data_IF_559397042732
#
_entry.id   IF_559397042732
#
_cell.length_a   1.000
_cell.length_b   1.000
_cell.length_c   1.000
_cell.angle_alpha   90.00
_cell.angle_beta   90.00
_cell.angle_gamma   90.00
#
_symmetry.space_group_name_H-M   'P 1'
#
loop_
_entity.id
_entity.type
_entity.pdbx_description
1 polymer ?
#
# COMPACT_ATOMS: atom_id res chain seq x y z
N UNK A 1 -10.50 -68.65 16.25
CA UNK A 1 -11.55 -68.26 17.09
C UNK A 1 -11.22 -66.80 17.21
N UNK A 2 -11.69 -65.76 16.32
CA UNK A 2 -12.76 -64.92 16.63
C UNK A 2 -12.66 -64.39 18.02
N UNK A 3 -12.90 -62.93 18.51
CA UNK A 3 -13.19 -62.24 17.56
C UNK A 3 -13.36 -61.03 19.05
N UNK A 4 -12.60 -59.51 18.90
CA UNK A 4 -13.08 -58.53 19.44
C UNK A 4 -13.13 -57.24 18.67
N UNK A 5 -13.91 -56.72 17.78
CA UNK A 5 -14.11 -55.42 17.03
C UNK A 5 -13.59 -54.11 18.68
N UNK A 6 -13.79 -53.45 18.42
CA UNK A 6 -14.37 -51.59 18.53
C UNK A 6 -13.68 -50.48 18.20
N UNK A 7 -14.25 -49.94 16.95
CA UNK A 7 -14.29 -48.69 16.97
C UNK A 7 -12.79 -47.61 16.46
N UNK A 8 -12.34 -48.19 14.75
CA UNK A 8 -11.93 -46.96 14.69
C UNK A 8 -12.35 -45.48 14.08
N UNK A 9 -12.64 -44.56 14.09
CA UNK A 9 -13.13 -43.52 14.09
C UNK A 9 -13.78 -42.99 12.61
N UNK A 10 -14.86 -42.58 12.34
CA UNK A 10 -15.51 -42.60 10.94
C UNK A 10 -15.00 -41.43 10.05
N UNK A 11 -14.30 -41.90 8.70
CA UNK A 11 -13.82 -40.53 8.19
C UNK A 11 -14.70 -39.72 7.69
N UNK A 12 -15.96 -40.01 8.43
CA UNK A 12 -17.07 -38.67 7.75
C UNK A 12 -16.79 -37.55 8.57
N UNK A 13 -15.88 -37.96 9.85
CA UNK A 13 -16.17 -36.43 11.16
C UNK A 13 -15.21 -35.15 10.21
N UNK A 14 -14.16 -35.59 9.21
CA UNK A 14 -13.21 -35.09 8.93
C UNK A 14 -14.04 -33.85 7.69
N UNK A 15 -15.35 -34.44 7.51
CA UNK A 15 -16.50 -33.37 6.43
C UNK A 15 -17.14 -32.68 6.36
N UNK A 16 -17.06 -32.39 7.96
CA UNK A 16 -18.39 -31.57 8.82
C UNK A 16 -17.12 -30.53 9.03
N UNK A 17 -16.05 -30.08 9.33
CA UNK A 17 -15.38 -28.95 9.84
C UNK A 17 -14.63 -28.18 8.71
N UNK A 18 -14.46 -28.44 7.74
CA UNK A 18 -14.02 -28.30 6.26
C UNK A 18 -14.61 -27.35 5.72
N UNK A 19 -16.06 -26.70 5.93
CA UNK A 19 -16.69 -25.66 5.37
C UNK A 19 -16.63 -24.49 6.44
N UNK A 20 -16.06 -25.06 7.98
CA UNK A 20 -16.36 -23.59 8.71
C UNK A 20 -14.78 -22.69 8.68
N UNK A 21 -13.60 -23.87 7.97
CA UNK A 21 -12.39 -23.24 7.76
C UNK A 21 -12.31 -21.85 6.33
N UNK A 22 -13.73 -21.85 5.74
CA UNK A 22 -13.53 -20.91 4.82
C UNK A 22 -14.47 -19.74 4.96
N UNK A 23 -14.84 -19.42 6.15
CA UNK A 23 -14.93 -17.99 6.72
C UNK A 23 -13.31 -17.00 6.54
N UNK A 24 -13.79 -16.96 5.47
CA UNK A 24 -12.89 -15.65 4.91
C UNK A 24 -12.97 -14.70 5.66
N UNK A 25 -11.78 -14.02 6.48
CA UNK A 25 -11.52 -13.11 7.32
C UNK A 25 -11.64 -11.93 6.10
N UNK A 26 -12.44 -11.48 5.47
CA UNK A 26 -12.87 -10.30 4.45
C UNK A 26 -13.42 -9.68 5.85
N UNK A 27 -12.64 -8.69 6.66
CA UNK A 27 -13.39 -7.71 7.24
C UNK A 27 -14.68 -7.02 6.33
N UNK A 28 -15.87 -7.30 6.87
CA UNK A 28 -17.03 -6.39 5.83
C UNK A 28 -16.78 -4.86 6.25
N UNK A 29 -16.77 -4.17 5.07
CA UNK A 29 -17.16 -2.95 5.37
C UNK A 29 -18.87 -2.77 6.23
N UNK A 30 -18.86 -1.87 6.96
CA UNK A 30 -20.27 -1.65 7.23
C UNK A 30 -20.39 -0.67 6.08
N UNK A 31 -21.86 -0.96 5.96
CA UNK A 31 -22.39 0.80 4.97
C UNK A 31 -23.07 1.36 6.07
N UNK A 32 -22.73 2.34 6.15
CA UNK A 32 -22.98 3.95 7.07
C UNK A 32 -24.17 4.75 6.27
N UNK A 33 -24.60 5.21 7.34
CA UNK A 33 -25.73 6.25 6.87
C UNK A 33 -25.38 7.42 6.47
N UNK A 34 -26.29 8.03 5.87
CA UNK A 34 -25.59 9.36 4.95
C UNK A 34 -25.27 10.55 6.28
N UNK A 35 -25.70 10.76 7.84
CA UNK A 35 -25.08 11.16 8.50
C UNK A 35 -24.16 10.64 9.06
N UNK A 36 -23.81 9.13 9.30
CA UNK A 36 -23.04 8.93 10.26
C UNK A 36 -21.46 9.19 8.87
N UNK A 37 -22.09 9.31 7.84
CA UNK A 37 -20.83 9.27 6.78
C UNK A 37 -20.04 10.59 6.45
N UNK A 38 -20.73 11.17 6.79
CA UNK A 38 -20.67 12.86 6.91
C UNK A 38 -19.93 13.40 8.23
N UNK A 39 -20.35 12.61 9.51
CA UNK A 39 -19.56 13.03 10.70
C UNK A 39 -18.06 11.99 10.59
N UNK A 40 -17.89 10.94 10.12
CA UNK A 40 -17.12 10.09 10.31
C UNK A 40 -15.80 10.53 9.59
N UNK A 41 -14.60 11.04 10.03
CA UNK A 41 -13.12 10.65 9.94
C UNK A 41 -13.15 10.23 8.58
N UNK A 42 -12.19 10.46 7.44
CA UNK A 42 -11.71 9.61 6.67
C UNK A 42 -10.54 8.86 6.82
N UNK A 43 -10.38 7.48 6.60
CA UNK A 43 -8.83 6.67 7.13
C UNK A 43 -7.60 7.16 6.76
N UNK A 44 -6.76 7.09 7.93
CA UNK A 44 -4.92 7.78 7.55
C UNK A 44 -4.99 7.24 5.78
N UNK A 45 -4.13 8.27 5.48
CA UNK A 45 -3.23 7.82 4.65
C UNK A 45 -4.08 7.83 3.34
N UNK A 46 -5.22 7.92 3.18
CA UNK A 46 -6.58 8.16 2.33
C UNK A 46 -6.22 8.82 0.60
N UNK A 47 -5.58 9.76 0.98
CA UNK A 47 -5.74 10.45 -0.10
C UNK A 47 -3.87 10.54 -0.48
N UNK A 48 -3.10 9.30 -0.43
CA UNK A 48 -2.05 9.08 -0.84
C UNK A 48 -2.12 8.08 -2.04
N UNK A 49 -3.54 7.35 -2.08
CA UNK A 49 -3.81 6.34 -3.16
C UNK A 49 -4.41 7.48 -4.27
N UNK A 50 -3.96 7.39 -5.32
CA UNK A 50 -4.07 8.61 -7.04
C UNK A 50 -3.25 9.82 -6.81
N UNK A 51 -2.44 10.06 -5.78
CA UNK A 51 -1.52 11.19 -6.01
C UNK A 51 -0.70 11.17 -6.46
N UNK A 52 -0.15 11.69 -7.59
CA UNK A 52 0.54 12.07 -8.71
C UNK A 52 2.78 11.67 -8.00
N UNK A 53 3.18 10.95 -8.20
CA UNK A 53 4.58 10.62 -7.95
C UNK A 53 5.31 10.60 -8.94
N UNK A 54 6.66 11.79 -8.75
CA UNK A 54 7.40 11.77 -9.46
C UNK A 54 8.61 10.81 -9.22
N UNK A 55 8.94 9.72 -9.91
CA UNK A 55 9.88 8.89 -9.88
C UNK A 55 11.48 9.28 -9.89
N UNK A 56 11.44 10.31 -10.60
CA UNK A 56 12.88 10.67 -10.63
C UNK A 56 13.27 11.57 -9.52
N UNK A 57 12.15 12.69 -8.92
CA UNK A 57 12.59 13.04 -7.05
C UNK A 57 12.16 11.92 -6.41
N UNK A 58 11.21 11.42 -6.61
CA UNK A 58 10.85 10.52 -5.39
C UNK A 58 9.80 11.46 -4.31
N UNK A 59 9.51 12.19 -5.31
CA UNK A 59 8.43 13.00 -4.27
C UNK A 59 7.17 13.27 -4.91
N UNK A 60 6.10 13.51 -3.97
CA UNK A 60 5.00 13.22 -4.14
C UNK A 60 4.22 14.95 -4.71
N UNK A 61 3.57 15.06 -5.60
CA UNK A 61 3.20 16.14 -6.86
C UNK A 61 2.08 16.91 -6.07
N UNK A 62 1.33 16.68 -5.47
CA UNK A 62 -0.15 16.82 -4.57
C UNK A 62 -1.40 17.13 -6.07
N UNK A 63 -1.14 16.50 -6.99
CA UNK A 63 -2.30 16.57 -8.17
C UNK A 63 -2.73 15.31 -7.75
N UNK A 64 -4.03 15.07 -8.10
CA UNK A 64 -4.84 13.73 -7.72
C UNK A 64 -5.78 13.19 -8.75
N UNK A 65 -5.13 12.37 -9.40
CA UNK A 65 -5.54 11.39 -10.41
C UNK A 65 -7.11 10.84 -10.34
N UNK A 66 -6.75 10.43 -9.07
CA UNK A 66 -8.09 9.55 -8.56
C UNK A 66 -8.87 10.22 -7.25
N UNK A 67 -9.94 10.83 -7.72
CA UNK A 67 -10.50 11.49 -6.48
C UNK A 67 -10.61 10.49 -5.21
N UNK A 68 -10.13 10.90 -4.04
CA UNK A 68 -10.57 10.17 -3.13
C UNK A 68 -11.31 10.74 -1.52
N UNK A 69 -11.81 12.06 -2.04
CA UNK A 69 -12.42 12.98 -1.39
C UNK A 69 -14.43 12.18 -1.59
N UNK A 70 -14.40 11.86 -2.39
CA UNK A 70 -15.56 10.87 -2.68
C UNK A 70 -15.56 9.79 -2.37
N UNK A 71 -17.13 9.80 -0.77
CA UNK A 71 -16.92 9.04 -0.10
C UNK A 71 -18.27 8.04 -0.56
N UNK A 72 -19.17 9.23 -0.98
CA UNK A 72 -20.71 8.54 -1.47
C UNK A 72 -20.65 7.42 -2.44
N UNK A 73 -21.51 6.52 -2.31
CA UNK A 73 -21.58 4.87 -3.29
C UNK A 73 -22.73 5.33 -4.08
N UNK A 74 -23.33 6.75 -4.21
CA UNK A 74 -24.91 7.10 -5.26
C UNK A 74 -25.69 7.36 -4.15
N UNK A 75 -25.97 7.22 -3.30
CA UNK A 75 -26.99 6.88 -2.50
C UNK A 75 -27.13 7.16 -1.25
N UNK A 76 -25.77 8.38 -1.03
CA UNK A 76 -25.78 8.89 0.49
C UNK A 76 -25.13 7.93 1.12
N UNK A 77 -24.80 6.98 1.21
CA UNK A 77 -24.34 5.68 1.95
C UNK A 77 -22.80 5.75 1.57
N UNK A 78 -21.76 5.20 2.79
CA UNK A 78 -20.34 5.20 2.44
C UNK A 78 -19.56 3.58 3.46
N UNK A 79 -18.58 3.35 2.51
CA UNK A 79 -18.28 2.29 3.69
C UNK A 79 -17.35 2.83 4.57
N UNK A 80 -17.76 1.83 6.01
CA UNK A 80 -16.93 2.30 7.29
C UNK A 80 -16.18 1.06 7.69
N UNK A 81 -15.46 1.92 8.14
CA UNK A 81 -14.15 0.39 9.19
C UNK A 81 -14.08 0.87 10.05
N UNK A 82 -13.59 -0.08 11.27
CA UNK A 82 -13.14 0.11 12.71
C UNK A 82 -11.52 0.25 12.70
N UNK A 83 -11.18 1.28 13.00
CA UNK A 83 -9.73 1.33 13.55
C UNK A 83 -9.58 1.05 14.53
N UNK A 84 -8.60 -0.40 14.58
CA UNK A 84 -8.32 -0.67 16.03
C UNK A 84 -7.18 0.25 16.95
N UNK A 85 -6.33 0.77 15.81
CA UNK A 85 -4.94 1.96 16.11
C UNK A 85 -5.90 2.65 16.50
N UNK A 86 -7.16 3.70 16.45
CA UNK A 86 -7.15 4.87 16.50
C UNK A 86 -8.63 4.43 18.17
N UNK A 87 -8.62 3.59 19.28
CA UNK A 87 -9.13 3.00 19.82
C UNK A 87 -11.30 2.76 19.17
N UNK A 88 -10.89 2.50 17.89
CA UNK A 88 -11.49 1.71 17.63
C UNK A 88 -12.85 2.60 16.72
N UNK A 89 -12.59 3.91 16.85
CA UNK A 89 -13.29 4.71 16.14
C UNK A 89 -13.84 4.49 14.78
N UNK A 90 -15.24 4.73 13.92
CA UNK A 90 -15.43 4.29 12.52
C UNK A 90 -14.91 5.50 11.60
N UNK A 91 -14.65 5.30 10.32
CA UNK A 91 -13.62 5.95 9.83
C UNK A 91 -14.13 5.39 8.46
N UNK A 92 -14.13 6.47 7.54
CA UNK A 92 -15.08 6.04 5.92
C UNK A 92 -13.61 6.28 5.26
N UNK A 93 -14.42 5.32 4.33
CA UNK A 93 -13.57 4.74 3.29
C UNK A 93 -13.67 5.94 1.95
N UNK A 94 -13.04 5.88 1.08
CA UNK A 94 -13.11 6.26 -0.46
C UNK A 94 -14.02 5.33 -0.84
N UNK A 95 -14.86 5.80 -2.03
CA UNK A 95 -15.46 5.22 -2.95
C UNK A 95 -15.16 4.62 -4.06
N UNK A 96 -13.52 4.64 -4.42
CA UNK A 96 -12.84 4.49 -5.19
C UNK A 96 -11.95 2.93 -4.29
N UNK A 97 -11.53 3.11 -3.09
CA UNK A 97 -10.74 2.34 -2.13
C UNK A 97 -11.91 1.03 -2.13
N UNK A 98 -11.06 -0.29 -2.62
CA UNK A 98 -11.73 -1.57 -2.09
C UNK A 98 -11.28 -2.46 -1.05
N UNK A 99 -9.84 -2.04 -1.07
CA UNK A 99 -9.58 -3.44 0.51
C UNK A 99 -8.67 -2.41 1.29
N UNK A 100 -8.90 -1.78 1.91
CA UNK A 100 -8.16 -1.25 3.45
C UNK A 100 -8.76 -1.84 4.54
N UNK A 101 -7.73 -2.24 5.10
CA UNK A 101 -7.82 -2.72 6.54
C UNK A 101 -6.40 -2.24 7.58
N UNK A 102 -6.54 -2.47 8.53
CA UNK A 102 -5.71 -2.30 9.62
C UNK A 102 -4.74 -3.64 9.66
N UNK A 103 -4.05 -3.78 9.71
CA UNK A 103 -3.31 -5.10 9.98
C UNK A 103 -3.15 -5.31 11.32
N UNK A 104 -3.10 -6.61 11.99
CA UNK A 104 -3.53 -7.15 13.34
C UNK A 104 -1.94 -6.94 14.21
N UNK A 105 -0.51 -6.84 13.64
CA UNK A 105 0.77 -7.09 14.25
C UNK A 105 1.57 -6.36 13.07
N UNK A 106 2.05 -5.05 13.67
CA UNK A 106 3.16 -4.40 13.37
C UNK A 106 4.82 -4.82 13.98
N UNK A 107 5.63 -5.70 13.01
CA UNK A 107 7.00 -5.84 13.63
C UNK A 107 8.01 -4.73 13.16
N UNK A 108 7.73 -4.05 14.17
CA UNK A 108 8.95 -2.96 13.66
C UNK A 108 10.30 -3.75 13.14
N UNK A 109 10.71 -3.17 11.95
CA UNK A 109 12.02 -3.77 11.19
C UNK A 109 13.01 -2.78 11.03
N UNK A 110 14.38 -3.25 11.53
CA UNK A 110 15.30 -2.41 11.26
C UNK A 110 16.07 -3.15 10.12
N UNK A 111 16.30 -2.42 9.11
CA UNK A 111 17.34 -2.32 8.08
C UNK A 111 18.46 -1.79 8.12
N UNK A 112 19.94 -2.05 8.21
CA UNK A 112 21.10 -1.30 8.02
C UNK A 112 22.00 -1.77 6.74
N UNK A 113 22.47 -0.92 5.99
CA UNK A 113 23.13 -1.14 4.38
C UNK A 113 24.31 0.01 4.47
N UNK A 114 25.42 -0.51 4.11
CA UNK A 114 26.88 0.16 3.57
C UNK A 114 26.82 -0.15 1.64
N UNK A 115 26.91 1.05 1.39
CA UNK A 115 27.14 1.18 0.05
C UNK A 115 28.37 2.07 -0.41
N UNK A 116 29.56 1.08 -0.72
CA UNK A 116 30.50 1.72 -1.33
C UNK A 116 30.64 2.70 -2.35
N UNK A 117 29.37 2.84 -3.31
CA UNK A 117 29.32 4.22 -4.24
C UNK A 117 28.08 4.99 -3.60
N UNK A 118 27.75 6.34 -4.58
CA UNK A 118 27.08 6.75 -5.26
C UNK A 118 25.53 5.80 -5.40
N UNK A 119 25.98 5.54 -7.07
CA UNK A 119 25.40 4.60 -7.55
C UNK A 119 24.72 3.46 -6.95
N UNK A 120 25.49 2.73 -6.06
CA UNK A 120 24.88 1.57 -5.04
C UNK A 120 23.85 2.02 -4.22
N UNK A 121 23.98 3.13 -3.48
CA UNK A 121 23.17 4.01 -3.34
C UNK A 121 21.92 4.31 -3.45
N UNK A 122 22.08 5.10 -5.01
CA UNK A 122 20.40 5.56 -5.49
C UNK A 122 19.85 4.26 -6.19
N UNK A 123 20.88 3.31 -6.23
CA UNK A 123 19.99 2.12 -7.34
C UNK A 123 19.09 1.20 -6.00
N UNK A 124 19.71 1.05 -4.68
CA UNK A 124 18.83 0.98 -3.39
C UNK A 124 17.21 1.78 -3.31
N UNK A 125 17.93 2.99 -3.52
CA UNK A 125 16.85 3.97 -3.28
C UNK A 125 15.34 3.56 -4.19
N UNK A 126 16.30 3.54 -5.16
CA UNK A 126 15.25 3.06 -6.61
C UNK A 126 14.36 2.13 -6.24
N UNK A 127 14.60 0.55 -5.69
CA UNK A 127 14.38 -0.56 -5.38
C UNK A 127 12.89 -0.50 -4.87
N UNK A 128 12.55 0.79 -3.98
CA UNK A 128 11.41 1.03 -3.28
C UNK A 128 10.00 1.25 -4.50
N UNK A 129 10.60 2.02 -5.98
CA UNK A 129 9.69 1.72 -6.42
C UNK A 129 9.63 0.30 -7.33
N UNK A 130 7.92 0.18 -7.55
CA UNK A 130 7.46 -1.37 -8.35
C UNK A 130 8.11 -1.12 -9.75
N UNK A 131 8.69 -2.40 -10.06
CA UNK A 131 8.87 -2.96 -11.21
C UNK A 131 8.01 -2.38 -12.80
N UNK A 132 6.69 -2.24 -12.88
CA UNK A 132 5.76 -1.95 -13.28
C UNK A 132 5.82 -0.61 -13.94
N UNK A 133 6.28 0.45 -13.13
CA UNK A 133 6.22 1.44 -13.13
C UNK A 133 6.75 2.19 -14.63
N UNK A 134 7.81 1.37 -14.96
CA UNK A 134 8.15 1.67 -16.62
C UNK A 134 7.10 1.30 -17.60
N UNK A 135 6.08 0.22 -17.59
CA UNK A 135 5.45 0.03 -18.10
C UNK A 135 4.76 1.00 -18.85
N UNK A 136 4.47 0.93 -20.38
CA UNK A 136 3.76 2.03 -21.14
C UNK A 136 4.71 3.15 -21.55
N UNK A 137 5.86 3.57 -20.97
CA UNK A 137 7.25 3.91 -21.03
C UNK A 137 8.17 4.12 -21.31
N UNK A 138 8.67 4.46 -23.11
CA UNK A 138 9.96 4.17 -23.63
C UNK A 138 11.10 4.86 -22.82
N UNK A 139 11.31 3.94 -21.78
CA UNK A 139 12.56 4.43 -20.98
C UNK A 139 14.06 3.82 -21.68
N UNK A 140 14.71 4.64 -22.20
CA UNK A 140 15.90 4.21 -22.60
C UNK A 140 17.45 4.32 -21.84
N UNK A 141 16.93 3.56 -21.13
CA UNK A 141 17.91 3.66 -20.27
C UNK A 141 18.74 1.61 -19.40
N UNK A 142 19.34 1.03 -20.61
CA UNK A 142 19.87 0.16 -20.08
C UNK A 142 20.74 0.54 -19.35
N UNK A 143 20.93 -0.27 -17.67
CA UNK A 143 22.19 -0.58 -17.14
C UNK A 143 21.92 0.46 -16.15
N UNK A 144 21.36 1.86 -16.36
CA UNK A 144 21.18 3.15 -15.40
C UNK A 144 19.81 3.16 -14.42
N UNK A 145 20.13 3.39 -12.76
CA UNK A 145 18.61 3.66 -12.36
C UNK A 145 17.87 4.56 -13.14
N UNK A 146 17.10 4.63 -13.16
CA UNK A 146 16.70 6.20 -13.44
C UNK A 146 15.64 6.96 -12.68
N UNK A 147 14.82 5.73 -12.20
CA UNK A 147 14.06 5.86 -10.76
C UNK A 147 15.14 6.94 -9.84
N UNK A 148 14.81 7.58 -8.83
CA UNK A 148 15.54 8.44 -7.79
C UNK A 148 16.62 9.25 -8.23
N UNK A 149 17.44 9.08 -9.15
CA UNK A 149 18.22 9.97 -9.94
C UNK A 149 18.41 11.46 -9.43
N UNK A 150 17.48 11.82 -9.25
CA UNK A 150 17.60 13.57 -8.53
C UNK A 150 16.33 13.59 -7.12
N UNK A 151 16.68 12.59 -6.08
CA UNK A 151 16.27 12.51 -4.89
C UNK A 151 16.99 13.30 -3.74
N UNK A 152 16.60 13.46 -3.18
CA UNK A 152 17.24 13.91 -2.09
C UNK A 152 18.62 13.26 -1.48
N UNK A 153 18.47 12.01 -1.83
CA UNK A 153 19.36 10.85 -1.26
C UNK A 153 20.45 10.83 -2.47
N UNK A 154 20.23 11.12 -3.72
CA UNK A 154 21.15 10.64 -4.67
C UNK A 154 21.57 12.21 -4.59
N UNK A 155 20.89 13.39 -4.88
CA UNK A 155 21.31 14.81 -4.10
C UNK A 155 22.89 14.80 -3.10
N UNK A 156 22.61 14.25 -2.09
CA UNK A 156 23.08 14.12 -0.92
C UNK A 156 24.36 13.56 -1.34
N UNK A 157 24.29 12.13 -2.04
CA UNK A 157 25.76 10.96 -2.38
C UNK A 157 26.40 11.49 -3.28
N UNK A 158 26.00 12.20 -4.60
CA UNK A 158 26.45 12.49 -5.68
C UNK A 158 27.06 14.29 -5.12
N UNK A 159 26.63 14.74 -4.30
CA UNK A 159 27.52 16.55 -3.85
C UNK A 159 28.69 15.53 -3.09
N UNK A 160 28.67 14.46 -1.83
CA UNK A 160 29.80 14.06 -1.53
C UNK A 160 30.86 13.36 -2.26
N UNK A 161 30.20 12.59 -3.17
CA UNK A 161 30.94 11.53 -3.74
C UNK A 161 32.08 12.74 -5.13
N UNK A 162 31.85 14.25 -5.14
CA UNK A 162 32.82 15.26 -5.63
C UNK A 162 33.67 15.73 -5.04
N UNK A 163 33.49 15.77 -3.25
CA UNK A 163 34.50 15.94 -3.03
C UNK A 163 35.92 15.17 -2.26
N UNK A 164 35.35 14.13 -1.81
CA UNK A 164 36.09 12.75 -1.70
C UNK A 164 35.71 11.85 -2.28
N UNK A 165 36.36 10.62 -1.71
CA UNK A 165 35.62 8.76 -1.63
C UNK A 165 34.95 9.00 -0.57
N UNK A 166 33.87 8.65 -0.58
CA UNK A 166 32.30 8.42 0.27
C UNK A 166 32.48 6.91 0.37
N UNK A 167 31.83 6.51 1.81
CA UNK A 167 30.86 5.31 1.34
C UNK A 167 29.62 5.72 2.26
N UNK A 168 28.54 4.79 1.89
CA UNK A 168 26.77 5.87 2.57
C UNK A 168 26.40 4.74 3.18
N UNK A 169 26.09 5.01 4.57
CA UNK A 169 25.09 3.74 5.43
C UNK A 169 23.48 4.24 4.86
N UNK A 170 22.92 3.64 5.30
CA UNK A 170 21.14 3.69 5.45
C UNK A 170 20.71 2.85 6.27
N UNK A 171 20.07 3.24 7.61
CA UNK A 171 19.38 2.73 7.93
C UNK A 171 17.94 3.16 8.28
N UNK A 172 16.78 2.24 7.92
CA UNK A 172 15.83 2.47 7.65
C UNK A 172 14.88 1.39 8.92
N UNK A 173 14.01 2.49 9.40
CA UNK A 173 12.78 1.28 10.31
C UNK A 173 11.22 1.32 9.58
N UNK A 174 10.64 0.11 9.69
CA UNK A 174 9.55 0.11 8.62
C UNK A 174 8.69 -0.60 9.41
N UNK A 175 7.67 -0.15 9.42
CA UNK A 175 6.13 -0.56 10.17
C UNK A 175 4.69 -0.76 9.01
N UNK A 176 4.47 -1.68 9.00
CA UNK A 176 3.07 -1.63 8.05
C UNK A 176 1.88 -1.83 9.28
N UNK A 177 1.32 -0.73 9.41
CA UNK A 177 -0.03 0.11 10.51
C UNK A 177 -1.05 -0.71 9.20
N UNK A 178 -1.77 -0.36 8.25
CA UNK A 178 -2.79 -0.46 7.45
C UNK A 178 -2.05 -1.13 5.78
N UNK A 179 -2.99 -2.30 5.44
CA UNK A 179 -3.05 -2.59 3.63
C UNK A 179 -3.31 -1.29 2.92
N UNK A 180 -2.72 -0.21 2.18
CA UNK A 180 -3.63 0.33 1.35
C UNK A 180 -4.02 -0.44 0.19
N UNK A 181 -5.05 -0.03 -0.34
CA UNK A 181 -5.75 -0.73 -1.38
C UNK A 181 -5.26 -1.18 -2.82
N UNK A 182 -5.23 -2.28 -3.33
CA UNK A 182 -4.50 -2.74 -4.29
C UNK A 182 -5.08 -2.47 -5.49
N UNK A 183 -6.38 -2.00 -5.13
CA UNK A 183 -7.52 -2.46 -6.46
C UNK A 183 -8.03 -0.51 -5.66
N UNK A 184 -8.24 0.14 -7.00
CA UNK A 184 -9.13 1.13 -7.05
C UNK A 184 -9.80 1.00 -8.18
N UNK A 185 -10.89 1.08 -7.65
CA UNK A 185 -12.05 1.90 -9.01
C UNK A 185 -11.66 3.04 -10.19
N UNK A 186 -11.55 2.72 -11.00
CA UNK A 186 -11.72 4.08 -11.73
C UNK A 186 -13.01 4.69 -11.87
N UNK A 187 -12.32 6.33 -10.60
CA UNK A 187 -12.86 7.64 -10.54
C UNK A 187 -11.61 8.37 -10.96
N UNK A 188 -11.81 8.43 -11.95
CA UNK A 188 -10.60 9.67 -12.72
C UNK A 188 -11.09 11.20 -12.23
N UNK A 189 -10.26 11.91 -11.66
CA UNK A 189 -10.79 13.34 -11.25
C UNK A 189 -10.41 13.75 -13.00
N UNK A 190 -11.49 14.63 -12.89
CA UNK A 190 -11.90 15.23 -14.21
C UNK A 190 -10.82 16.19 -14.68
N UNK A 191 -10.57 17.14 -13.23
CA UNK A 191 -9.86 18.51 -13.72
C UNK A 191 -8.41 17.76 -13.77
N UNK A 192 -8.03 16.61 -13.48
CA UNK A 192 -6.61 16.35 -13.65
C UNK A 192 -6.04 15.34 -15.27
N UNK A 193 -6.88 15.08 -15.83
CA UNK A 193 -7.07 14.08 -17.09
C UNK A 193 -6.04 14.57 -18.03
N UNK A 194 -6.35 15.93 -18.42
CA UNK A 194 -5.13 16.81 -18.99
C UNK A 194 -3.55 16.50 -18.69
N UNK A 195 -3.36 16.43 -16.97
CA UNK A 195 -1.94 16.09 -16.72
C UNK A 195 -1.59 15.06 -16.99
N UNK A 196 -2.29 14.10 -17.39
CA UNK A 196 -2.07 12.04 -17.91
C UNK A 196 -1.31 11.90 -19.00
N UNK A 197 -1.79 13.11 -20.04
CA UNK A 197 -1.02 12.82 -21.32
C UNK A 197 -0.26 14.18 -21.50
N UNK A 198 0.68 14.68 -20.73
CA UNK A 198 2.04 14.88 -21.35
C UNK A 198 2.93 14.79 -20.54
#
# INVERSE_FOLDING_TARGET
>A
MHFDRLLTPSRHIYLIFLPLLLMSISGDDDLGASKECKDAPFVPGHNLAGEGFDVVTMERKGSYVINTEIWDLGNGTCKLRKNKYMNGIKQKLPAAVVDWRTLPKCSMKVSSQIFESSEALVNDSSSALSVSWKVGIDVKAVGAAVGSTHSREAKFAMTKSKDDKYSFTKHEVGCNFYRPATHLKKSWDRSNLGLVMR
#
